data_IF_973382930533
#
_entry.id   IF_973382930533
#
_cell.length_a   1.000
_cell.length_b   1.000
_cell.length_c   1.000
_cell.angle_alpha   90.00
_cell.angle_beta   90.00
_cell.angle_gamma   90.00
#
_symmetry.space_group_name_H-M   'P 1'
#
loop_
_entity.id
_entity.type
_entity.pdbx_description
1 polymer ?
#
# COMPACT_ATOMS: atom_id res chain seq x y z
N UNK A 1 -1.38 -11.15 9.53
CA UNK A 1 -0.62 -9.69 8.54
C UNK A 1 -1.91 -9.70 7.43
N UNK A 2 -3.07 -8.67 7.75
CA UNK A 2 -4.11 -8.95 7.31
C UNK A 2 -3.58 -8.14 5.66
N UNK A 3 -3.55 -8.38 4.77
CA UNK A 3 -2.90 -8.43 3.63
C UNK A 3 -3.87 -7.44 2.17
N UNK A 4 -4.78 -7.69 2.57
CA UNK A 4 -6.15 -7.35 1.76
C UNK A 4 -6.75 -6.33 2.83
N UNK A 5 -6.79 -6.18 3.53
CA UNK A 5 -7.46 -4.97 4.75
C UNK A 5 -9.06 -5.13 4.97
N UNK A 6 -9.57 -6.83 4.65
CA UNK A 6 -11.02 -7.17 5.19
C UNK A 6 -10.79 -7.45 6.69
N UNK A 7 -9.90 -7.26 7.76
CA UNK A 7 -9.94 -8.02 8.98
C UNK A 7 -9.83 -9.04 9.36
N UNK A 8 -9.39 -9.84 8.38
CA UNK A 8 -8.72 -11.35 8.79
C UNK A 8 -7.57 -11.54 8.45
N UNK A 9 -6.91 -12.62 9.44
CA UNK A 9 -5.63 -12.60 9.14
C UNK A 9 -5.32 -13.25 8.00
N UNK A 10 -4.71 -13.05 7.00
CA UNK A 10 -4.39 -14.04 5.58
C UNK A 10 -4.80 -15.33 5.34
N UNK A 11 -5.97 -15.43 4.58
CA UNK A 11 -6.63 -17.02 4.91
C UNK A 11 -5.75 -17.58 3.58
N UNK A 12 -4.29 -17.18 3.50
CA UNK A 12 -3.64 -17.64 1.81
C UNK A 12 -4.42 -16.69 0.76
N UNK A 13 -5.39 -16.04 0.86
CA UNK A 13 -5.98 -14.84 -0.35
C UNK A 13 -5.03 -13.59 -0.11
N UNK A 14 -4.07 -13.79 -1.19
CA UNK A 14 -3.44 -12.51 -0.76
C UNK A 14 -4.40 -11.42 -1.75
N UNK A 15 -4.99 -10.54 -1.75
CA UNK A 15 -5.66 -10.01 -2.34
C UNK A 15 -4.82 -9.49 -3.48
N UNK A 16 -5.38 -8.89 -4.41
CA UNK A 16 -4.70 -8.59 -5.90
C UNK A 16 -3.01 -7.72 -5.81
N UNK A 17 -2.17 -8.03 -5.55
CA UNK A 17 -0.41 -7.36 -5.36
C UNK A 17 -0.11 -7.03 -6.69
N UNK A 18 -0.39 -6.04 -7.16
CA UNK A 18 -0.34 -5.46 -8.65
C UNK A 18 1.02 -5.08 -9.14
N UNK A 19 2.19 -5.03 -7.82
CA UNK A 19 3.57 -4.46 -8.25
C UNK A 19 4.47 -5.64 -7.59
N UNK A 20 4.09 -6.71 -6.76
CA UNK A 20 4.38 -7.70 -6.20
C UNK A 20 5.43 -7.22 -5.05
N UNK A 21 5.17 -6.14 -4.16
CA UNK A 21 5.81 -5.99 -2.87
C UNK A 21 5.39 -6.22 -1.56
N UNK A 22 4.00 -6.97 -1.32
CA UNK A 22 4.09 -7.98 -0.52
C UNK A 22 2.76 -6.88 0.39
N UNK A 23 2.15 -5.85 -0.44
CA UNK A 23 0.89 -5.68 0.29
C UNK A 23 -0.04 -5.54 -0.68
N UNK A 24 -1.21 -5.85 -0.47
CA UNK A 24 -2.38 -5.96 -1.18
C UNK A 24 -3.50 -4.43 -1.74
N UNK A 25 -3.82 -4.62 -3.39
CA UNK A 25 -4.00 -2.95 -4.15
C UNK A 25 -5.10 -2.26 -3.24
N UNK A 26 -5.79 -3.26 -2.29
CA UNK A 26 -6.84 -2.79 -1.43
C UNK A 26 -5.87 -2.29 -0.37
N UNK A 27 -5.24 -2.30 0.58
CA UNK A 27 -4.16 -1.74 1.27
C UNK A 27 -3.28 -0.76 1.25
N UNK A 28 -2.82 -1.10 -0.24
CA UNK A 28 -1.60 -0.24 -0.84
C UNK A 28 -2.03 1.04 -0.84
N UNK A 29 -1.09 1.94 -0.36
CA UNK A 29 -1.27 3.57 -1.09
C UNK A 29 -0.71 3.74 -2.08
N UNK A 30 0.51 2.69 -2.67
CA UNK A 30 0.78 2.94 -4.50
C UNK A 30 0.59 1.64 -4.81
N UNK A 31 -0.30 1.30 -5.32
CA UNK A 31 -0.83 -0.17 -6.06
C UNK A 31 0.09 -0.48 -7.57
N UNK A 32 0.86 0.47 -7.69
CA UNK A 32 1.54 0.15 -8.93
C UNK A 32 2.79 0.51 -8.73
N UNK A 33 3.25 0.97 -7.28
CA UNK A 33 4.86 0.89 -7.09
C UNK A 33 5.24 0.92 -6.40
N UNK A 34 6.41 -0.46 -5.92
CA UNK A 34 6.30 -1.05 -4.73
C UNK A 34 7.20 -0.15 -3.86
N UNK A 35 6.26 -0.41 -2.42
CA UNK A 35 6.65 0.26 -1.31
C UNK A 35 5.91 -0.26 -0.17
N UNK A 36 6.80 -1.79 0.02
CA UNK A 36 6.49 -2.87 1.31
C UNK A 36 6.24 -1.99 2.64
N UNK A 37 6.72 -0.44 3.15
CA UNK A 37 6.71 0.28 4.18
C UNK A 37 5.62 1.25 4.31
N UNK A 38 5.25 1.31 2.80
CA UNK A 38 3.66 2.14 3.11
C UNK A 38 4.09 3.71 3.70
N UNK A 39 5.12 4.04 3.13
CA UNK A 39 5.40 5.76 3.99
C UNK A 39 4.39 6.49 2.82
N UNK A 40 4.08 7.47 4.20
CA UNK A 40 2.68 8.42 3.95
C UNK A 40 3.60 9.93 4.61
N UNK A 41 3.95 10.63 4.04
CA UNK A 41 4.98 11.61 4.99
C UNK A 41 3.84 12.79 5.46
N UNK A 42 2.78 13.06 4.61
CA UNK A 42 1.95 14.27 4.13
C UNK A 42 0.32 13.90 4.97
N UNK A 43 -0.12 12.41 5.10
CA UNK A 43 -0.92 11.89 5.40
C UNK A 43 -2.56 12.40 4.61
N UNK A 44 -2.18 12.14 2.89
CA UNK A 44 -3.16 12.31 1.93
C UNK A 44 -3.72 11.22 1.71
N UNK A 45 -2.86 9.86 2.12
CA UNK A 45 -3.38 8.29 1.53
C UNK A 45 -2.42 8.06 0.28
N UNK A 46 -1.98 8.87 -0.34
CA UNK A 46 -0.90 8.66 -1.17
C UNK A 46 0.57 8.32 -0.89
N UNK A 47 0.89 7.02 -1.27
CA UNK A 47 2.56 7.01 -0.45
C UNK A 47 3.57 7.90 -0.98
N UNK A 48 4.66 7.86 -0.77
CA UNK A 48 5.89 8.78 -0.97
C UNK A 48 6.64 7.81 -2.02
N UNK A 49 6.25 6.70 -2.75
CA UNK A 49 6.95 6.16 -3.84
C UNK A 49 6.12 6.38 -5.25
N UNK A 50 4.68 7.05 -5.05
CA UNK A 50 3.52 7.54 -6.26
C UNK A 50 2.71 8.75 -5.74
N UNK A 51 3.49 9.83 -4.61
CA UNK A 51 3.48 10.69 -4.88
C UNK A 51 4.40 11.69 -5.69
N UNK A 52 4.13 12.45 -5.82
CA UNK A 52 4.88 13.89 -6.37
C UNK A 52 4.70 14.95 -5.55
N UNK A 53 4.41 14.97 -4.73
CA UNK A 53 4.26 16.17 -4.19
C UNK A 53 4.44 15.69 -2.14
N UNK A 54 5.02 14.74 -1.69
CA UNK A 54 5.44 13.95 -0.83
C UNK A 54 5.35 14.50 0.68
N UNK A 55 5.66 16.15 0.80
CA UNK A 55 5.41 16.98 2.13
C UNK A 55 4.97 18.17 2.02
N UNK A 56 4.08 18.46 0.80
CA UNK A 56 2.88 18.98 0.65
C UNK A 56 3.34 20.90 1.33
N UNK A 57 4.34 20.99 0.73
CA UNK A 57 5.39 22.33 1.16
C UNK A 57 4.28 23.70 0.14
#
# INVERSE_FOLDING_TARGET
MDNDCDGAIDEGLVGTDGDADGVGDDCDNCPAAANADQLDTDGDRDGDACDDDDDND
#
